data_IF_795845291284
#
_entry.id   IF_795845291284
#
_cell.length_a   1.000
_cell.length_b   1.000
_cell.length_c   1.000
_cell.angle_alpha   90.00
_cell.angle_beta   90.00
_cell.angle_gamma   90.00
#
_symmetry.space_group_name_H-M   'P 1'
#
loop_
_entity.id
_entity.type
_entity.pdbx_description
1 polymer ?
#
# COMPACT_ATOMS: atom_id res chain seq x y z
N UNK A 1 -32.37 22.96 -23.54
CA UNK A 1 -31.22 22.83 -21.98
C UNK A 1 -30.43 20.86 -22.34
N UNK A 2 -30.02 21.15 -23.27
CA UNK A 2 -28.62 19.57 -23.44
C UNK A 2 -28.08 19.35 -22.10
N UNK A 3 -28.45 18.87 -21.05
CA UNK A 3 -28.08 17.74 -20.02
C UNK A 3 -26.92 17.29 -20.84
N UNK A 4 -25.73 17.31 -20.85
CA UNK A 4 -24.58 17.07 -21.38
C UNK A 4 -23.83 16.14 -20.39
N UNK A 5 -23.94 15.14 -20.67
CA UNK A 5 -24.17 13.29 -19.56
C UNK A 5 -22.15 13.20 -19.75
N UNK A 6 -21.61 14.32 -19.15
CA UNK A 6 -20.46 14.30 -18.66
C UNK A 6 -19.82 12.50 -18.94
N UNK A 7 -18.53 12.73 -19.84
CA UNK A 7 -18.42 11.10 -19.59
C UNK A 7 -17.80 10.61 -18.04
N UNK A 8 -17.29 8.94 -18.01
CA UNK A 8 -16.89 8.80 -16.63
C UNK A 8 -15.45 9.32 -16.17
N UNK A 9 -14.51 9.70 -17.30
CA UNK A 9 -13.36 10.04 -16.97
C UNK A 9 -13.27 11.53 -17.13
N UNK A 10 -14.22 12.39 -17.32
CA UNK A 10 -14.23 14.56 -16.96
C UNK A 10 -15.02 13.75 -15.78
N UNK A 11 -15.76 13.53 -15.14
CA UNK A 11 -16.47 13.34 -13.53
C UNK A 11 -15.52 12.90 -13.07
N UNK A 12 -14.87 12.05 -12.67
CA UNK A 12 -13.22 11.64 -11.97
C UNK A 12 -12.64 12.96 -12.53
N UNK A 13 -12.06 13.61 -13.66
CA UNK A 13 -10.83 14.77 -13.61
C UNK A 13 -11.37 15.57 -12.87
N UNK A 14 -12.78 15.67 -12.72
CA UNK A 14 -13.31 16.99 -12.08
C UNK A 14 -13.80 16.94 -10.18
N UNK A 15 -13.37 15.57 -9.94
CA UNK A 15 -13.58 15.38 -8.16
C UNK A 15 -12.10 15.40 -8.12
N UNK A 16 -11.44 14.79 -8.77
CA UNK A 16 -9.58 15.08 -8.64
C UNK A 16 -8.94 16.33 -8.47
N UNK A 17 -9.36 16.94 -9.38
CA UNK A 17 -9.61 18.78 -9.56
C UNK A 17 -9.61 19.58 -8.67
N UNK A 18 -11.03 18.99 -7.60
CA UNK A 18 -11.19 19.79 -6.83
C UNK A 18 -10.13 19.71 -5.37
N UNK A 19 -9.96 20.38 -5.15
CA UNK A 19 -8.61 20.18 -3.73
C UNK A 19 -9.36 19.63 -2.81
N UNK A 20 -10.25 20.27 -2.26
CA UNK A 20 -11.00 19.59 -0.94
C UNK A 20 -11.58 18.08 -1.08
N UNK A 21 -11.96 17.33 -2.69
CA UNK A 21 -11.84 15.81 -2.66
C UNK A 21 -10.09 15.37 -2.68
N UNK A 22 -9.60 16.39 -2.91
CA UNK A 22 -8.21 15.57 -3.11
C UNK A 22 -7.73 15.61 -1.95
N UNK A 23 -7.66 16.49 -0.77
CA UNK A 23 -7.49 16.62 0.60
C UNK A 23 -8.21 15.75 1.12
N UNK A 24 -9.44 15.21 1.17
CA UNK A 24 -10.28 14.11 2.01
C UNK A 24 -9.87 12.85 1.54
N UNK A 25 -9.55 12.67 0.24
CA UNK A 25 -8.94 11.58 0.11
C UNK A 25 -7.21 10.96 0.28
N UNK A 26 -6.30 11.96 0.70
CA UNK A 26 -4.89 12.08 1.06
C UNK A 26 -5.30 11.63 2.76
N UNK A 27 -6.25 11.68 3.33
CA UNK A 27 -6.39 12.34 5.06
C UNK A 27 -6.68 10.60 4.93
N UNK A 28 -7.88 10.31 4.12
CA UNK A 28 -7.78 8.68 3.49
C UNK A 28 -7.60 7.90 4.12
N UNK A 29 -6.60 8.01 2.75
CA UNK A 29 -5.37 7.18 2.69
C UNK A 29 -4.27 7.28 3.88
N UNK A 30 -4.08 8.45 4.47
CA UNK A 30 -3.12 8.10 5.20
C UNK A 30 -3.51 7.65 6.29
N UNK A 31 -5.15 8.03 7.34
CA UNK A 31 -5.83 7.04 8.07
C UNK A 31 -5.96 5.38 8.28
N UNK A 32 -6.07 4.99 6.51
CA UNK A 32 -5.71 3.51 6.11
C UNK A 32 -4.12 3.04 6.57
N UNK A 33 -3.11 4.30 5.89
CA UNK A 33 -1.60 3.80 5.72
C UNK A 33 -1.07 3.36 7.22
N UNK A 34 -1.82 4.35 8.13
CA UNK A 34 -1.49 4.31 9.81
C UNK A 34 -1.97 3.70 10.50
N UNK A 35 -2.81 3.22 10.37
CA UNK A 35 -3.45 2.02 11.05
C UNK A 35 -3.15 0.63 10.50
N UNK A 36 -2.28 0.62 9.59
CA UNK A 36 -1.72 -0.68 9.47
C UNK A 36 -0.82 -1.26 10.54
N UNK A 37 -0.10 -0.17 11.33
CA UNK A 37 1.13 -0.63 12.31
C UNK A 37 -0.20 -1.37 13.88
N UNK A 38 -0.95 -0.90 14.28
CA UNK A 38 -1.93 -1.35 15.28
C UNK A 38 -2.39 -2.55 14.47
N UNK A 39 -2.91 -2.80 13.29
CA UNK A 39 -3.60 -3.99 12.73
C UNK A 39 -2.66 -5.03 12.69
N UNK A 40 -0.95 -4.91 12.19
CA UNK A 40 -0.24 -5.90 12.01
C UNK A 40 -0.11 -6.34 13.68
N UNK A 41 0.38 -5.07 14.55
CA UNK A 41 0.81 -5.29 16.26
C UNK A 41 -0.88 -6.48 16.68
N UNK A 42 -2.08 -6.50 16.08
CA UNK A 42 -2.99 -7.29 16.74
C UNK A 42 -3.10 -8.67 15.82
N UNK A 43 -2.68 -8.72 14.82
CA UNK A 43 -2.55 -9.64 14.20
C UNK A 43 -1.26 -10.63 14.25
N UNK A 44 -0.43 -10.51 14.80
CA UNK A 44 0.62 -10.56 15.69
C UNK A 44 0.41 -11.51 17.08
N UNK A 45 -0.55 -10.78 17.79
CA UNK A 45 -1.64 -11.25 19.12
C UNK A 45 -2.24 -12.20 18.71
N UNK A 46 -3.34 -11.99 17.76
CA UNK A 46 -4.22 -12.99 17.92
C UNK A 46 -3.78 -14.48 16.89
N UNK A 47 -2.56 -14.49 16.42
CA UNK A 47 -2.05 -15.87 15.42
C UNK A 47 -0.92 -16.01 16.45
N UNK A 48 -0.67 -15.42 17.75
CA UNK A 48 0.18 -15.93 19.32
C UNK A 48 1.71 -15.93 18.61
N UNK A 49 2.07 -15.02 16.82
CA UNK A 49 3.52 -15.00 16.48
C UNK A 49 4.27 -14.59 17.39
N UNK A 50 5.48 -14.93 17.78
CA UNK A 50 6.59 -14.79 18.12
C UNK A 50 7.53 -13.70 17.67
N UNK A 51 7.46 -12.61 18.04
CA UNK A 51 8.80 -11.51 17.63
C UNK A 51 9.86 -12.21 16.98
N UNK A 52 10.39 -13.30 17.79
CA UNK A 52 11.69 -13.72 17.79
C UNK A 52 11.62 -14.65 16.64
N UNK A 53 10.24 -15.04 16.36
CA UNK A 53 10.25 -16.05 15.05
C UNK A 53 10.40 -15.08 13.47
N UNK A 54 11.08 -15.26 12.81
CA UNK A 54 11.06 -14.31 11.85
C UNK A 54 10.59 -15.30 10.86
N UNK A 55 10.76 -16.26 10.92
CA UNK A 55 9.81 -17.04 9.50
C UNK A 55 8.17 -17.04 10.14
N UNK A 56 7.79 -17.00 10.63
CA UNK A 56 6.50 -17.01 10.87
C UNK A 56 5.78 -15.17 10.95
N UNK A 57 6.78 -14.53 11.00
CA UNK A 57 6.41 -13.13 10.88
C UNK A 57 6.31 -12.77 9.34
N UNK A 58 7.38 -13.53 8.35
CA UNK A 58 7.11 -13.23 7.09
C UNK A 58 6.50 -14.39 6.20
N UNK A 59 5.76 -15.04 7.09
CA UNK A 59 4.92 -16.16 6.59
C UNK A 59 3.46 -15.43 6.58
N UNK A 60 3.12 -14.60 7.93
CA UNK A 60 2.37 -13.76 7.70
C UNK A 60 2.05 -12.46 7.11
N UNK A 61 3.36 -11.58 6.56
CA UNK A 61 3.09 -10.91 5.80
C UNK A 61 3.46 -11.45 4.58
N UNK A 62 3.75 -12.55 4.03
CA UNK A 62 3.24 -13.23 2.91
C UNK A 62 1.39 -13.28 2.48
N UNK A 63 1.21 -13.87 3.48
CA UNK A 63 -0.77 -14.07 3.57
C UNK A 63 -1.42 -13.19 3.50
N UNK A 64 -0.91 -12.10 4.26
CA UNK A 64 -1.44 -10.66 4.53
C UNK A 64 -1.47 -10.45 2.70
N UNK A 65 -0.02 -9.98 2.05
CA UNK A 65 -0.08 -9.47 0.62
C UNK A 65 -0.72 -10.01 -0.46
N UNK A 66 -0.49 -11.85 -0.28
CA UNK A 66 -1.42 -12.68 -1.11
C UNK A 66 -2.93 -12.25 -1.20
N UNK A 67 -3.57 -12.43 0.21
CA UNK A 67 -5.17 -11.73 0.51
C UNK A 67 -5.16 -10.18 0.22
N UNK A 68 -4.27 -9.42 0.38
CA UNK A 68 -4.84 -8.47 -0.39
C UNK A 68 -4.62 -8.12 -1.88
N UNK A 69 -3.59 -8.58 -2.46
CA UNK A 69 -3.48 -8.90 -3.76
C UNK A 69 -4.61 -9.27 -4.83
N UNK A 70 -5.18 -10.73 -4.05
CA UNK A 70 -6.28 -11.40 -4.30
C UNK A 70 -7.92 -10.37 -4.46
N UNK A 71 -7.75 -9.56 -3.29
CA UNK A 71 -8.67 -8.58 -3.10
C UNK A 71 -9.22 -7.25 -3.90
N UNK A 72 -7.53 -6.66 -4.08
CA UNK A 72 -7.48 -5.85 -5.76
C UNK A 72 -7.45 -6.17 -7.05
N UNK A 73 -7.16 -7.38 -7.05
CA UNK A 73 -7.87 -8.09 -8.52
C UNK A 73 -9.05 -8.54 -8.62
N UNK A 74 -9.81 -9.15 -7.86
CA UNK A 74 -11.27 -9.19 -8.12
C UNK A 74 -12.03 -7.99 -8.15
N UNK A 75 -11.42 -6.61 -7.00
CA UNK A 75 -12.02 -5.16 -7.05
C UNK A 75 -12.03 -4.78 -8.48
N UNK A 76 -10.75 -4.62 -9.00
CA UNK A 76 -10.65 -4.42 -10.08
C UNK A 76 -11.47 -4.90 -11.64
N UNK A 77 -11.65 -6.61 -11.47
CA UNK A 77 -12.49 -7.30 -12.06
C UNK A 77 -14.05 -6.68 -12.13
N UNK A 78 -14.22 -6.44 -11.02
CA UNK A 78 -15.66 -6.49 -10.51
C UNK A 78 -15.94 -4.72 -11.13
N UNK A 79 -14.78 -3.72 -10.98
CA UNK A 79 -15.31 -2.49 -11.08
C UNK A 79 -15.02 -2.12 -12.93
N UNK A 80 -14.23 -2.82 -13.48
CA UNK A 80 -13.81 -2.76 -14.89
C UNK A 80 -14.32 -3.74 -15.68
N UNK A 81 -15.29 -4.76 -15.37
CA UNK A 81 -16.14 -5.80 -16.53
C UNK A 81 -15.01 -6.67 -17.24
N UNK A 82 -13.54 -6.63 -16.41
CA UNK A 82 -12.13 -6.91 -17.73
C UNK A 82 -11.48 -7.81 -16.98
N UNK A 83 -10.84 -8.64 -17.30
CA UNK A 83 -9.73 -9.49 -16.36
C UNK A 83 -8.54 -8.92 -16.84
N UNK A 84 -7.83 -8.14 -16.29
CA UNK A 84 -6.25 -7.74 -15.88
C UNK A 84 -5.49 -8.43 -16.94
N UNK A 85 -4.78 -7.77 -18.10
CA UNK A 85 -4.09 -8.24 -18.71
C UNK A 85 -2.75 -8.51 -18.07
N UNK A 86 -2.10 -9.70 -17.99
CA UNK A 86 -0.62 -9.88 -17.57
C UNK A 86 0.59 -9.34 -18.34
N UNK A 87 1.10 -8.66 -17.76
CA UNK A 87 2.22 -8.15 -18.59
C UNK A 87 3.48 -9.17 -19.42
N UNK A 88 3.94 -9.19 -19.93
CA UNK A 88 4.85 -10.12 -20.70
C UNK A 88 6.36 -9.56 -21.26
N UNK A 89 6.89 -10.66 -21.33
CA UNK A 89 8.46 -10.11 -21.89
C UNK A 89 9.00 -9.34 -21.05
N UNK A 90 9.87 -7.89 -21.18
CA UNK A 90 10.55 -7.15 -20.78
C UNK A 90 9.87 -6.50 -19.55
N UNK A 91 8.51 -5.98 -19.83
CA UNK A 91 7.81 -5.09 -18.77
C UNK A 91 7.13 -6.27 -17.70
N UNK A 92 7.36 -7.61 -17.90
CA UNK A 92 6.52 -8.56 -16.79
C UNK A 92 8.37 -8.74 -15.42
N UNK A 93 9.37 -8.71 -16.76
CA UNK A 93 10.49 -8.56 -15.77
C UNK A 93 10.66 -7.62 -14.91
N UNK A 94 10.45 -6.17 -15.41
CA UNK A 94 10.43 -4.97 -14.83
C UNK A 94 9.75 -4.92 -13.46
N UNK A 95 8.46 -5.45 -13.52
CA UNK A 95 7.68 -5.03 -12.57
C UNK A 95 7.89 -6.40 -11.86
N UNK A 96 8.47 -7.92 -12.03
CA UNK A 96 8.58 -8.13 -10.94
C UNK A 96 10.52 -7.61 -9.90
N UNK A 97 10.72 -6.93 -10.64
CA UNK A 97 12.18 -6.24 -10.14
C UNK A 97 11.64 -5.67 -9.14
N UNK A 98 10.52 -4.39 -9.28
CA UNK A 98 10.31 -3.55 -8.66
C UNK A 98 9.44 -4.41 -8.09
N UNK A 99 8.62 -5.65 -7.69
CA UNK A 99 7.77 -5.81 -6.54
C UNK A 99 9.24 -6.43 -5.88
N UNK A 100 10.36 -6.93 -6.32
CA UNK A 100 10.94 -7.54 -5.14
C UNK A 100 11.62 -6.66 -4.16
N UNK A 101 12.03 -5.59 -5.05
CA UNK A 101 12.85 -4.62 -4.60
C UNK A 101 11.75 -3.83 -3.40
N UNK A 102 10.82 -3.26 -4.26
CA UNK A 102 9.90 -2.13 -3.21
C UNK A 102 8.93 -2.79 -2.67
N UNK A 103 8.55 -4.06 -2.65
CA UNK A 103 7.42 -4.72 -1.99
C UNK A 103 9.03 -5.98 -0.69
N UNK A 104 9.63 -6.56 -1.36
CA UNK A 104 9.90 -7.53 -0.28
C UNK A 104 10.96 -7.49 0.26
N UNK A 105 11.69 -6.25 -0.04
CA UNK A 105 13.15 -5.60 0.55
C UNK A 105 12.49 -5.12 1.56
N UNK A 106 11.60 -3.61 1.23
CA UNK A 106 11.38 -3.12 2.30
C UNK A 106 10.47 -3.35 3.35
N UNK A 107 9.60 -4.28 2.86
CA UNK A 107 8.07 -5.04 3.78
C UNK A 107 8.97 -6.01 4.59
N UNK A 108 10.36 -6.63 4.23
CA UNK A 108 11.12 -7.39 5.41
C UNK A 108 11.29 -6.80 6.47
N UNK A 109 12.31 -5.56 5.96
CA UNK A 109 12.68 -4.94 7.34
C UNK A 109 11.64 -4.19 7.93
N UNK A 110 10.23 -3.54 7.38
CA UNK A 110 9.44 -3.34 7.96
C UNK A 110 8.91 -4.21 9.14
N UNK A 111 8.61 -5.41 8.89
CA UNK A 111 7.73 -6.40 9.53
C UNK A 111 8.76 -6.40 10.47
N UNK A 112 9.92 -6.78 10.51
CA UNK A 112 10.83 -7.01 11.61
C UNK A 112 10.77 -5.93 12.76
N UNK A 113 11.19 -4.72 12.24
CA UNK A 113 10.77 -3.33 13.12
C UNK A 113 9.37 -3.78 14.16
N UNK A 114 8.63 -3.80 13.30
CA UNK A 114 7.55 -3.58 13.76
C UNK A 114 7.46 -4.96 14.89
N UNK A 115 7.78 -5.75 14.88
CA UNK A 115 7.78 -7.35 15.73
C UNK A 115 8.98 -6.56 17.01
N UNK A 116 9.49 -5.60 16.60
CA UNK A 116 10.44 -5.53 17.57
C UNK A 116 10.11 -3.62 18.09
N UNK A 117 9.55 -3.00 17.08
CA UNK A 117 8.62 -1.73 18.34
C UNK A 117 7.69 -1.62 18.89
N UNK A 118 7.09 -0.71 19.58
CA UNK A 118 5.69 -0.50 19.67
C UNK A 118 5.07 0.30 18.54
N UNK A 119 4.00 -0.25 18.32
CA UNK A 119 3.34 0.68 17.34
C UNK A 119 3.48 1.80 17.07
N UNK A 120 3.35 2.92 18.09
CA UNK A 120 3.62 4.16 17.89
C UNK A 120 4.71 4.78 17.53
N UNK A 121 5.86 4.11 18.13
CA UNK A 121 7.22 4.73 17.95
C UNK A 121 7.75 4.01 16.14
N UNK A 122 6.87 3.17 15.79
CA UNK A 122 7.53 2.73 14.64
C UNK A 122 6.40 3.75 13.82
N UNK A 123 5.45 3.92 13.61
CA UNK A 123 4.76 5.12 13.35
C UNK A 123 5.58 6.31 12.83
N UNK A 124 6.34 6.73 14.51
CA UNK A 124 7.00 7.75 14.12
C UNK A 124 8.21 7.79 13.32
N UNK A 125 8.97 6.61 13.32
CA UNK A 125 10.30 6.33 12.81
C UNK A 125 9.78 6.40 11.13
N UNK A 126 8.34 5.43 10.85
CA UNK A 126 7.88 5.83 9.38
C UNK A 126 7.71 6.92 8.62
N UNK A 127 7.01 7.72 9.37
CA UNK A 127 7.12 9.44 9.03
C UNK A 127 8.47 9.78 8.69
N UNK A 128 9.44 9.83 9.09
CA UNK A 128 10.62 10.22 9.27
C UNK A 128 11.20 9.54 8.12
N UNK A 129 10.86 8.58 6.56
CA UNK A 129 11.17 8.36 5.89
C UNK A 129 10.43 9.49 4.58
N UNK A 130 9.45 9.99 4.97
CA UNK A 130 9.12 11.33 3.92
C UNK A 130 9.96 12.54 4.12
N UNK A 131 10.07 13.00 5.01
CA UNK A 131 11.32 14.05 5.44
C UNK A 131 12.74 13.53 4.74
N UNK A 132 13.28 12.46 4.90
CA UNK A 132 14.58 11.89 3.97
C UNK A 132 13.88 12.26 2.71
N UNK A 133 13.71 11.92 2.45
CA UNK A 133 12.35 11.47 0.71
C UNK A 133 12.55 12.97 0.38
N UNK A 134 12.34 14.41 0.38
CA UNK A 134 12.41 15.40 0.54
C UNK A 134 13.55 16.17 0.47
N UNK A 135 14.60 15.97 1.19
CA UNK A 135 15.57 16.42 1.37
C UNK A 135 16.78 15.77 0.78
N UNK A 136 16.59 14.24 0.07
CA UNK A 136 17.26 13.63 -1.49
C UNK A 136 16.72 14.17 -2.27
N UNK A 137 15.84 14.15 -2.74
CA UNK A 137 14.95 14.53 -3.92
C UNK A 137 15.69 16.83 -3.79
N UNK A 138 16.06 17.21 -3.24
CA UNK A 138 16.52 19.03 -2.96
C UNK A 138 17.85 18.30 -3.33
N UNK A 139 18.61 17.95 -2.99
CA UNK A 139 19.97 16.96 -3.72
C UNK A 139 20.20 16.50 -5.12
N UNK A 140 19.12 15.79 -5.74
CA UNK A 140 19.47 14.83 -7.26
C UNK A 140 18.30 15.62 -7.88
#
# INVERSE_FOLDING_TARGET
MEKTTLSRAEKLDRIFGTPVYAVLLAIFCNVLWGSAFPFIKLGYRLFSIDSANTASIFCFAGVRFMLGSFLVLLGSVLLQNRVPRFPRGKVAAECCALGLWQTTFQYAFYYIAVAALTGAFGGILNSTQSFLGVIFAHFL
#
